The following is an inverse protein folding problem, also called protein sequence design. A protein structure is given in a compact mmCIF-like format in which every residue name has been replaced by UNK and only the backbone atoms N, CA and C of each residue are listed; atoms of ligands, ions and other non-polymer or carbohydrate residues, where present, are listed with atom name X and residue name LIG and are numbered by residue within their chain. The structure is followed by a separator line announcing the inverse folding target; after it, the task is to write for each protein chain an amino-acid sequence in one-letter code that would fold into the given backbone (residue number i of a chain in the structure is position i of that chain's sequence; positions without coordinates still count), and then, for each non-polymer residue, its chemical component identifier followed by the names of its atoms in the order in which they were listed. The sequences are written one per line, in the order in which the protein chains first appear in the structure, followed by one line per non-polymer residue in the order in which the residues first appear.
data_IF_380290669482
#
_entry.id   IF_380290669482
#
_cell.length_a   1.000
_cell.length_b   1.000
_cell.length_c   1.000
_cell.angle_alpha   90.00
_cell.angle_beta   90.00
_cell.angle_gamma   90.00
#
_symmetry.space_group_name_H-M   'P 1'
#
loop_
_entity.id
_entity.type
_entity.pdbx_description
1 polymer ?
#
# COMPACT_ATOMS: atom_id res chain seq x y z
N UNK A 1 1.27 9.21 28.11
CA UNK A 1 0.10 9.92 26.87
C UNK A 1 0.59 9.91 25.58
N UNK A 2 2.12 10.30 25.29
CA UNK A 2 2.86 10.28 23.87
C UNK A 2 3.18 9.12 23.15
N UNK A 3 3.57 8.10 24.54
CA UNK A 3 4.16 6.97 23.40
C UNK A 3 2.82 6.07 23.06
N UNK A 4 1.62 5.35 24.44
CA UNK A 4 0.25 5.72 23.69
C UNK A 4 -0.21 6.28 22.38
N UNK A 5 -0.05 7.57 22.26
CA UNK A 5 -0.45 8.42 21.00
C UNK A 5 0.32 7.68 19.70
N UNK A 6 1.41 7.68 20.08
CA UNK A 6 2.52 6.74 18.56
C UNK A 6 2.26 5.68 18.32
N UNK A 7 1.91 4.80 19.39
CA UNK A 7 1.55 3.43 19.26
C UNK A 7 0.26 3.35 18.44
N UNK A 8 -0.90 4.29 19.01
CA UNK A 8 -1.92 3.97 18.55
C UNK A 8 -1.79 4.42 16.53
N UNK A 9 -1.30 5.74 16.37
CA UNK A 9 -1.18 5.88 15.43
C UNK A 9 -0.82 5.28 14.62
N UNK A 10 0.51 4.09 14.52
CA UNK A 10 1.28 2.81 13.91
C UNK A 10 0.04 1.97 13.47
N UNK A 11 -0.88 2.01 14.69
CA UNK A 11 -1.87 0.67 14.50
C UNK A 11 -2.76 1.21 13.66
N UNK A 12 -3.33 2.13 13.56
CA UNK A 12 -4.23 2.99 12.52
C UNK A 12 -3.28 2.87 11.16
N UNK A 13 -2.67 2.76 11.16
CA UNK A 13 -1.60 3.06 9.82
C UNK A 13 -1.92 2.11 9.06
N UNK A 14 -1.25 0.83 10.09
CA UNK A 14 -1.06 -0.54 9.91
C UNK A 14 -2.79 -1.13 9.11
N UNK A 15 -3.50 -0.89 10.18
CA UNK A 15 -4.84 -1.34 9.70
C UNK A 15 -5.64 -0.27 8.15
N UNK A 16 -4.91 0.82 8.40
CA UNK A 16 -5.06 1.61 7.06
C UNK A 16 -4.88 1.28 6.05
N UNK A 17 -3.75 0.14 5.96
CA UNK A 17 -2.79 0.22 4.83
C UNK A 17 -2.47 -1.00 4.20
N UNK A 18 -3.43 -1.85 3.80
CA UNK A 18 -3.52 -3.49 3.24
C UNK A 18 -3.12 -3.94 2.31
N UNK A 19 -2.70 -3.03 1.37
CA UNK A 19 -1.94 -2.94 0.03
C UNK A 19 -0.78 -1.81 -0.30
N UNK A 20 0.05 -1.32 -0.75
CA UNK A 20 0.75 -0.87 -0.94
C UNK A 20 0.20 0.45 -1.41
N UNK A 21 -0.45 0.78 -2.21
CA UNK A 21 -1.43 1.79 -2.40
C UNK A 21 -2.75 1.86 -1.61
N UNK A 22 -3.03 1.30 -0.93
CA UNK A 22 -3.35 1.93 0.67
C UNK A 22 -2.78 2.59 1.27
N UNK A 23 -1.90 2.16 1.27
CA UNK A 23 -0.35 3.04 2.82
C UNK A 23 -0.09 4.50 1.98
N UNK A 24 0.23 4.15 0.54
CA UNK A 24 0.63 5.16 -0.03
C UNK A 24 -0.42 6.66 0.19
N UNK A 25 -1.96 6.29 -0.30
CA UNK A 25 -2.99 6.78 0.21
C UNK A 25 -3.49 7.55 1.54
N UNK A 26 -2.70 6.69 2.60
CA UNK A 26 -2.93 6.67 3.79
C UNK A 26 -1.85 8.02 4.32
N UNK A 27 -0.48 7.71 3.64
CA UNK A 27 0.65 8.50 3.45
C UNK A 27 0.45 9.81 2.91
N UNK A 28 -0.20 10.34 2.00
CA UNK A 28 -0.62 11.07 0.84
C UNK A 28 -1.76 12.04 1.75
N UNK A 29 -2.79 11.29 2.64
CA UNK A 29 -3.63 11.81 3.58
C UNK A 29 -2.87 12.91 4.78
N UNK A 30 -2.04 12.01 5.32
CA UNK A 30 -1.13 12.74 6.21
C UNK A 30 -0.40 14.02 5.64
N UNK A 31 0.32 14.30 4.55
CA UNK A 31 1.13 14.76 4.02
C UNK A 31 0.34 15.93 3.82
N UNK A 32 -1.21 15.66 3.30
CA UNK A 32 -1.88 17.36 2.88
C UNK A 32 -2.00 17.70 4.14
N UNK A 33 -2.57 16.89 5.51
CA UNK A 33 -2.97 17.77 6.31
C UNK A 33 -1.66 18.28 7.07
N UNK A 34 -0.40 18.42 6.60
CA UNK A 34 0.56 19.35 7.55
C UNK A 34 1.17 20.14 6.03
N UNK A 35 0.42 19.92 5.30
CA UNK A 35 0.89 21.14 4.12
C UNK A 35 1.90 20.53 3.13
N UNK A 36 2.19 19.74 2.90
CA UNK A 36 3.39 19.23 1.83
C UNK A 36 2.67 19.54 0.43
N UNK A 37 2.94 20.19 -0.26
CA UNK A 37 2.68 20.07 -1.83
C UNK A 37 3.31 18.87 -2.94
N UNK A 38 2.21 18.22 -3.33
CA UNK A 38 2.92 17.33 -4.02
C UNK A 38 3.24 17.55 -5.72
N UNK A 39 4.25 16.99 -6.34
CA UNK A 39 5.23 17.90 -7.62
C UNK A 39 4.90 16.85 -8.54
N UNK A 40 4.65 17.32 -9.55
CA UNK A 40 4.33 16.58 -11.02
C UNK A 40 5.72 16.24 -11.52
N UNK A 41 6.25 14.72 -11.40
CA UNK A 41 7.68 14.38 -12.13
C UNK A 41 8.04 14.76 -13.56
N UNK A 42 6.58 15.38 -14.70
CA UNK A 42 6.94 15.63 -15.82
C UNK A 42 6.79 17.16 -16.22
N UNK A 43 6.66 17.78 -14.76
CA UNK A 43 6.42 19.28 -14.68
C UNK A 43 7.95 20.17 -14.11
N UNK A 44 8.58 21.30 -14.59
CA UNK A 44 9.35 21.80 -14.13
C UNK A 44 8.67 22.26 -12.75
N UNK A 45 9.95 21.80 -11.74
CA UNK A 45 9.77 22.28 -9.91
C UNK A 45 10.07 23.54 -9.79
N UNK A 46 9.35 24.63 -9.19
CA UNK A 46 9.76 25.49 -8.34
C UNK A 46 9.90 25.37 -6.60
N UNK A 47 10.84 25.03 -6.28
CA UNK A 47 11.24 24.80 -5.15
C UNK A 47 11.81 25.95 -4.12
N UNK A 48 11.39 25.92 -2.74
CA UNK A 48 11.68 26.87 -1.89
C UNK A 48 12.45 26.13 -0.26
N UNK A 49 13.58 26.99 -0.13
CA UNK A 49 14.54 26.39 1.08
C UNK A 49 13.14 26.58 2.54
N UNK A 50 12.87 25.64 3.25
CA UNK A 50 11.82 25.09 4.22
C UNK A 50 11.14 24.50 3.81
N UNK A 51 10.53 24.31 1.89
CA UNK A 51 9.39 23.88 1.30
C UNK A 51 9.35 22.36 1.94
N UNK A 52 8.14 21.66 1.48
CA UNK A 52 7.56 20.41 2.01
C UNK A 52 7.26 19.63 0.78
N UNK A 53 7.52 18.87 0.35
CA UNK A 53 7.17 18.10 -1.04
C UNK A 53 6.89 17.01 -1.22
N UNK A 54 6.27 16.06 -1.92
CA UNK A 54 6.32 14.96 -2.30
C UNK A 54 5.96 14.42 -4.00
N UNK A 55 6.42 13.51 -4.42
CA UNK A 55 5.95 12.44 -5.41
C UNK A 55 5.50 11.48 -5.13
N UNK A 56 4.19 10.73 -5.99
CA UNK A 56 3.80 9.84 -5.95
C UNK A 56 3.83 9.06 -7.33
N UNK A 57 4.11 7.43 -7.59
CA UNK A 57 4.39 6.74 -8.64
C UNK A 57 3.73 5.71 -8.65
N UNK A 58 2.88 5.51 -9.64
CA UNK A 58 1.80 4.44 -9.82
C UNK A 58 0.83 4.20 -8.25
N UNK A 59 0.94 5.54 -7.89
CA UNK A 59 0.15 4.78 -6.59
C UNK A 59 0.26 4.21 -5.55
N UNK A 60 1.59 3.54 -5.45
CA UNK A 60 2.23 2.64 -5.03
C UNK A 60 3.48 2.93 -4.39
N UNK A 61 4.50 3.75 -4.67
CA UNK A 61 6.03 4.42 -4.32
C UNK A 61 5.47 5.78 -4.09
N UNK A 62 6.17 6.55 -2.83
CA UNK A 62 6.13 7.81 -2.26
C UNK A 62 7.40 8.25 -2.37
N UNK A 63 7.71 9.21 -2.85
CA UNK A 63 9.05 10.23 -2.35
C UNK A 63 8.62 11.40 -1.49
N UNK A 64 9.07 11.85 -0.06
CA UNK A 64 8.39 13.08 0.36
C UNK A 64 9.78 13.17 0.91
N UNK A 65 10.47 15.08 0.57
CA UNK A 65 11.41 15.76 1.28
C UNK A 65 11.04 17.13 1.91
N UNK A 66 11.67 17.49 2.28
CA UNK A 66 11.96 18.88 2.98
C UNK A 66 13.31 19.08 2.76
N UNK A 67 12.81 20.42 1.82
CA UNK A 67 14.46 21.35 1.97
C UNK A 67 14.41 22.23 3.02
N UNK A 68 16.06 22.06 3.13
CA UNK A 68 16.94 23.06 3.88
C UNK A 68 16.96 24.10 3.91
N UNK A 69 17.33 25.16 4.61
CA UNK A 69 17.78 26.47 4.05
C UNK A 69 19.24 26.59 3.57
N UNK A 70 19.98 25.24 3.47
CA UNK A 70 21.46 25.03 2.88
C UNK A 70 21.20 23.87 1.60
N UNK A 71 22.12 24.65 0.49
CA UNK A 71 21.62 23.73 -1.03
C UNK A 71 21.97 22.23 -0.75
N UNK A 72 21.35 21.31 -1.34
CA UNK A 72 21.80 20.31 -0.65
C UNK A 72 23.32 19.93 -1.27
N UNK A 73 23.79 20.73 -2.06
CA UNK A 73 25.44 20.15 -2.90
C UNK A 73 26.29 20.79 -1.59
N UNK A 74 26.09 21.62 -0.42
CA UNK A 74 26.25 21.69 0.65
C UNK A 74 26.34 20.49 1.60
N UNK A 75 24.83 20.29 2.01
CA UNK A 75 24.50 19.92 3.08
C UNK A 75 24.32 18.63 2.84
N UNK A 76 24.54 17.81 1.86
CA UNK A 76 23.83 16.19 1.59
C UNK A 76 22.33 16.36 1.61
N UNK A 77 22.01 14.83 1.96
CA UNK A 77 20.74 14.78 1.94
C UNK A 77 20.74 13.14 2.85
N UNK A 78 19.81 13.34 3.74
CA UNK A 78 19.61 12.57 5.25
C UNK A 78 18.12 11.75 4.59
N UNK A 79 18.39 10.40 3.87
CA UNK A 79 17.63 9.48 3.32
C UNK A 79 17.13 8.95 4.46
N UNK A 80 15.79 8.31 4.87
CA UNK A 80 15.38 6.72 4.98
C UNK A 80 14.12 6.19 4.11
N UNK A 81 14.31 4.85 4.17
CA UNK A 81 13.86 4.17 3.26
C UNK A 81 12.85 3.14 4.19
N UNK A 82 12.05 2.95 3.48
CA UNK A 82 10.99 1.68 4.20
C UNK A 82 10.15 1.12 3.21
N UNK A 83 9.43 -0.18 2.87
CA UNK A 83 8.81 -0.34 1.88
C UNK A 83 6.85 0.12 2.34
N UNK A 84 6.68 0.02 1.06
CA UNK A 84 4.94 -0.11 1.29
C UNK A 84 4.35 -1.20 1.23
N UNK A 85 4.65 -2.15 0.59
CA UNK A 85 4.47 -3.56 0.41
C UNK A 85 4.86 -4.29 1.17
N UNK A 86 4.07 -5.19 1.30
CA UNK A 86 4.19 -6.43 2.29
C UNK A 86 4.28 -7.77 1.79
N UNK A 87 4.97 -8.73 2.10
CA UNK A 87 4.65 -10.36 1.92
C UNK A 87 3.11 -10.92 2.25
N UNK A 88 2.74 -11.72 0.84
CA UNK A 88 1.23 -12.34 1.33
C UNK A 88 1.06 -12.94 0.06
N UNK A 89 -0.65 -12.76 -0.24
CA UNK A 89 -1.09 -13.97 -0.86
C UNK A 89 -1.83 -12.83 -1.97
N UNK A 90 -1.12 -13.25 -3.50
CA UNK A 90 -1.98 -12.10 -4.59
C UNK A 90 -2.97 -12.83 -5.53
N UNK A 91 -3.64 -12.06 -5.38
CA UNK A 91 -4.67 -12.81 -6.44
C UNK A 91 -4.61 -12.66 -8.01
N UNK A 92 -4.58 -14.18 -8.87
CA UNK A 92 -4.18 -14.13 -9.94
C UNK A 92 -4.98 -13.36 -10.85
N UNK A 93 -4.36 -13.26 -11.72
CA UNK A 93 -4.99 -12.67 -13.37
C UNK A 93 -6.15 -13.88 -13.77
N UNK A 94 -7.42 -13.77 -13.79
CA UNK A 94 -8.59 -14.75 -14.42
C UNK A 94 -8.72 -15.69 -13.00
N UNK A 95 -7.95 -16.00 -11.55
CA UNK A 95 -8.06 -16.98 -10.66
C UNK A 95 -9.40 -17.57 -10.42
N UNK A 96 -10.02 -16.54 -10.32
CA UNK A 96 -11.91 -16.82 -9.76
C UNK A 96 -12.30 -17.96 -10.87
N UNK A 97 -12.81 -19.38 -9.98
CA UNK A 97 -12.74 -20.35 -10.40
C UNK A 97 -13.90 -20.97 -9.93
N UNK A 98 -14.74 -21.77 -9.95
CA UNK A 98 -15.98 -22.65 -9.13
C UNK A 98 -15.48 -24.25 -9.55
N UNK A 99 -15.66 -24.96 -8.89
CA UNK A 99 -15.34 -26.69 -8.70
C UNK A 99 -15.99 -27.13 -7.24
N UNK A 100 -16.52 -28.33 -7.33
CA UNK A 100 -16.99 -28.98 -6.52
C UNK A 100 -18.19 -28.33 -5.62
N UNK A 101 -19.05 -26.73 -5.90
CA UNK A 101 -19.77 -26.29 -5.19
C UNK A 101 -18.99 -25.21 -4.44
N UNK A 102 -17.82 -24.88 -4.44
CA UNK A 102 -16.98 -23.90 -4.06
C UNK A 102 -16.76 -22.75 -5.31
N UNK A 103 -16.71 -21.80 -4.33
CA UNK A 103 -16.15 -20.47 -5.38
C UNK A 103 -14.65 -20.52 -4.28
N UNK A 104 -13.54 -20.56 -6.06
CA UNK A 104 -12.06 -20.29 -5.53
C UNK A 104 -11.62 -19.51 -6.33
N UNK A 105 -10.19 -18.88 -5.51
CA UNK A 105 -9.47 -17.37 -5.91
C UNK A 105 -8.00 -18.33 -6.39
N UNK A 106 -7.95 -18.43 -7.32
CA UNK A 106 -6.38 -18.70 -7.55
C UNK A 106 -5.19 -17.39 -6.99
N UNK A 107 -4.37 -18.34 -5.98
CA UNK A 107 -3.43 -17.03 -5.56
C UNK A 107 -2.02 -17.42 -5.95
N UNK A 108 -1.34 -16.20 -5.95
CA UNK A 108 0.28 -16.37 -5.73
C UNK A 108 0.91 -16.57 -4.98
N UNK A 109 2.00 -16.53 -4.46
CA UNK A 109 2.85 -15.85 -3.39
C UNK A 109 3.99 -15.17 -3.71
N UNK A 110 3.56 -14.53 -2.84
CA UNK A 110 4.65 -13.01 -3.27
C UNK A 110 5.47 -12.88 -1.64
N UNK A 111 6.42 -12.21 -2.31
CA UNK A 111 7.45 -12.66 -1.19
C UNK A 111 8.13 -13.41 -0.43
N UNK A 112 8.48 -13.23 0.96
CA UNK A 112 8.57 -14.12 1.84
C UNK A 112 7.96 -14.03 2.99
N UNK A 113 6.46 -14.82 2.41
CA UNK A 113 5.59 -14.64 3.98
C UNK A 113 5.75 -15.68 4.47
N UNK A 114 5.58 -16.08 5.93
CA UNK A 114 4.89 -17.28 6.79
C UNK A 114 3.96 -17.73 6.79
N UNK A 115 3.86 -18.59 5.46
CA UNK A 115 2.25 -19.32 5.01
C UNK A 115 1.67 -20.07 5.73
N UNK A 116 2.41 -20.63 6.99
CA UNK A 116 1.48 -21.21 8.07
C UNK A 116 0.41 -20.55 8.76
N UNK A 117 1.10 -18.67 8.51
CA UNK A 117 -0.12 -18.01 9.24
C UNK A 117 -1.50 -17.60 8.60
N UNK A 118 -1.73 -17.91 7.36
CA UNK A 118 -2.66 -17.98 6.29
C UNK A 118 -3.80 -19.03 6.87
N UNK A 119 -2.84 -20.25 7.06
CA UNK A 119 -4.24 -21.34 6.69
C UNK A 119 -4.62 -20.94 7.95
N UNK A 120 -5.61 -22.16 7.75
CA UNK A 120 -7.23 -22.01 8.39
C UNK A 120 -7.29 -20.94 9.22
N UNK A 121 -7.13 -19.30 8.59
CA UNK A 121 -7.66 -18.07 9.08
C UNK A 121 -8.99 -18.03 8.48
N UNK A 122 -9.58 -16.42 8.91
CA UNK A 122 -10.80 -16.12 7.95
C UNK A 122 -9.50 -14.68 7.02
N UNK A 123 -9.54 -14.37 6.49
CA UNK A 123 -9.20 -13.79 4.98
C UNK A 123 -9.67 -12.57 4.62
N UNK A 124 -9.65 -11.41 4.38
CA UNK A 124 -10.17 -10.27 3.68
C UNK A 124 -9.16 -9.93 2.38
N UNK A 125 -9.89 -9.37 1.39
CA UNK A 125 -9.22 -8.74 0.29
C UNK A 125 -9.18 -7.16 0.19
N UNK A 126 -8.25 -6.83 -0.28
CA UNK A 126 -7.57 -5.53 -0.50
C UNK A 126 -6.65 -5.08 -1.77
N UNK A 127 -7.17 -3.95 -2.04
CA UNK A 127 -5.99 -3.62 -3.58
C UNK A 127 -6.98 -2.63 -4.29
N UNK A 128 -6.27 -2.65 -6.00
CA UNK A 128 -6.78 -2.05 -6.81
C UNK A 128 -7.12 -2.75 -7.80
N UNK A 129 -8.51 -2.32 -8.13
CA UNK A 129 -8.95 -2.45 -9.60
C UNK A 129 -8.50 -1.40 -10.84
N UNK A 130 -8.43 -2.37 -11.61
CA UNK A 130 -8.74 -1.08 -12.84
C UNK A 130 -9.60 -1.59 -13.54
N UNK A 131 -9.70 -0.72 -14.75
CA UNK A 131 -11.28 -0.87 -15.55
C UNK A 131 -11.34 -0.18 -16.63
N UNK A 132 -11.54 -0.12 -17.41
CA UNK A 132 -11.94 0.71 -19.14
C UNK A 132 -12.95 1.67 -18.71
N UNK A 133 -13.20 3.50 -18.66
CA UNK A 133 -14.60 3.68 -18.80
C UNK A 133 -14.09 5.35 -19.86
N UNK A 134 -14.69 5.49 -20.92
CA UNK A 134 -14.68 6.30 -22.10
C UNK A 134 -13.44 6.36 -22.31
N UNK A 135 -12.55 4.90 -22.79
CA UNK A 135 -10.98 4.97 -23.48
C UNK A 135 -10.09 5.18 -22.30
N UNK A 136 -9.78 5.42 -20.96
CA UNK A 136 -9.69 5.64 -19.62
C UNK A 136 -9.36 4.60 -19.17
N UNK A 137 -7.87 4.01 -18.77
CA UNK A 137 -8.02 3.70 -17.84
C UNK A 137 -8.22 4.15 -16.41
N UNK A 138 -8.93 3.99 -15.68
CA UNK A 138 -9.66 4.32 -14.25
C UNK A 138 -9.23 2.89 -12.98
N UNK A 139 -8.56 3.59 -11.97
CA UNK A 139 -8.37 2.80 -11.13
C UNK A 139 -9.00 3.20 -9.60
N UNK A 140 -9.50 1.97 -8.74
CA UNK A 140 -10.04 2.22 -7.44
C UNK A 140 -9.71 1.54 -6.69
N UNK A 141 -9.50 1.74 -5.36
CA UNK A 141 -8.93 1.35 -4.03
C UNK A 141 -10.14 0.13 -3.85
N UNK A 142 -9.96 -1.07 -3.86
CA UNK A 142 -11.03 -1.99 -2.62
C UNK A 142 -10.58 -2.80 -1.76
N UNK A 143 -11.34 -2.43 -0.71
CA UNK A 143 -11.12 -2.98 0.74
C UNK A 143 -12.63 -3.46 1.06
N UNK A 144 -12.38 -4.79 1.40
CA UNK A 144 -13.06 -5.59 2.12
C UNK A 144 -13.06 -6.22 3.46
N UNK A 145 -13.52 -4.91 4.74
CA UNK A 145 -13.72 -5.50 5.90
C UNK A 145 -13.87 -6.52 6.74
N UNK A 146 -14.80 -7.47 5.92
CA UNK A 146 -15.68 -8.48 6.54
C UNK A 146 -14.63 -9.82 5.35
N UNK A 147 -14.82 -10.72 6.69
CA UNK A 147 -13.73 -12.04 5.79
C UNK A 147 -14.66 -12.36 4.68
N UNK A 148 -14.16 -13.04 3.57
CA UNK A 148 -14.41 -13.57 3.00
C UNK A 148 -13.48 -14.49 2.16
N UNK A 149 -12.69 -15.11 2.28
CA UNK A 149 -11.61 -16.14 1.64
C UNK A 149 -11.35 -17.29 2.98
N UNK A 150 -11.30 -18.04 2.87
CA UNK A 150 -10.30 -18.78 3.76
C UNK A 150 -9.11 -19.64 2.82
N UNK A 151 -8.07 -19.99 3.27
CA UNK A 151 -6.94 -21.17 2.98
C UNK A 151 -6.64 -22.52 4.01
N UNK A 152 -7.56 -23.80 3.74
CA UNK A 152 -7.76 -24.59 4.45
C UNK A 152 -6.53 -25.37 4.46
N UNK A 153 -5.90 -25.80 5.62
CA UNK A 153 -4.60 -26.57 5.90
C UNK A 153 -5.68 -28.12 5.91
N UNK A 154 -4.88 -28.93 4.48
CA UNK A 154 -5.33 -30.17 5.04
C UNK A 154 -4.64 -31.20 5.65
N UNK A 155 -4.78 -32.09 5.91
CA UNK A 155 -4.00 -33.67 6.72
C UNK A 155 -3.24 -34.08 5.14
N UNK A 156 -1.83 -34.66 5.63
CA UNK A 156 -1.28 -35.23 4.60
C UNK A 156 -1.98 -36.52 3.85
N UNK A 157 -3.11 -36.90 3.80
CA UNK A 157 -3.55 -38.11 3.67
C UNK A 157 -5.08 -37.90 3.01
N UNK A 158 -5.23 -36.56 2.94
CA UNK A 158 -6.71 -35.77 2.52
C UNK A 158 -6.15 -35.69 0.95
#
# INVERSE_FOLDING_TARGET
MVAQQCVQHLLDFIDGSPSPWHAVASIESVLKAVQFVQLDESAKWQLHAGGRYYVIRDNSSIVLFVLGNKMPIESGFKIVGAHTDSPGLRIRPNGATSSDGFARLGVEVYGGPILATFADRDLSVAGRISFNSNEQILHKLVRFDQPLLRLPNLAIHM
#
